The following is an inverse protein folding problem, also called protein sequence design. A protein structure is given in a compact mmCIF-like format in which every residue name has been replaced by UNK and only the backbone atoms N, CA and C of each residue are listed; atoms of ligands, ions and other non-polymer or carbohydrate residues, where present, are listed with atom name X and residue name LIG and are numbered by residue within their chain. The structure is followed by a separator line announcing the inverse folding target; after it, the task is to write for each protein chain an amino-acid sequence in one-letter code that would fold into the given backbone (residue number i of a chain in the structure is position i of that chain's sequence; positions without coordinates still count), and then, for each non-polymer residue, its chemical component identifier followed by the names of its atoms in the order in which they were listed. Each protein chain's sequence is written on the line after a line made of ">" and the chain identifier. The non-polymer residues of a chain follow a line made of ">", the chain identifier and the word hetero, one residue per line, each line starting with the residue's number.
data_IF_695885716518
#
_entry.id   IF_695885716518
#
_cell.length_a   1.000
_cell.length_b   1.000
_cell.length_c   1.000
_cell.angle_alpha   90.00
_cell.angle_beta   90.00
_cell.angle_gamma   90.00
#
_symmetry.space_group_name_H-M   'P 1'
#
loop_
_entity.id
_entity.type
_entity.pdbx_description
1 polymer ?
#
# COMPACT_ATOMS: atom_id res chain seq x y z
N UNK A 1 9.40 -20.21 -2.64
CA UNK A 1 9.82 -18.86 -1.63
C UNK A 1 9.26 -19.35 -0.39
N UNK A 2 9.75 -18.88 0.80
CA UNK A 2 9.12 -19.97 1.91
C UNK A 2 8.50 -19.05 2.96
N UNK A 3 7.54 -20.03 3.40
CA UNK A 3 6.95 -19.32 5.21
C UNK A 3 7.30 -18.29 5.85
N UNK A 4 8.59 -17.66 5.72
CA UNK A 4 9.68 -17.20 6.57
C UNK A 4 9.38 -15.21 6.46
N UNK A 5 8.62 -14.93 5.24
CA UNK A 5 8.33 -13.53 5.10
C UNK A 5 7.33 -12.67 6.36
N UNK A 6 6.44 -13.76 6.93
CA UNK A 6 4.98 -13.17 7.74
C UNK A 6 5.56 -13.33 8.66
N UNK A 7 6.55 -13.73 9.16
CA UNK A 7 7.42 -13.73 10.81
C UNK A 7 7.94 -12.46 10.83
N UNK A 8 8.45 -11.69 10.24
CA UNK A 8 8.23 -10.20 10.51
C UNK A 8 7.93 -9.19 11.00
N UNK A 9 6.81 -9.43 10.63
CA UNK A 9 5.41 -8.28 10.18
C UNK A 9 4.37 -8.55 10.90
N UNK A 10 4.27 -8.84 12.17
CA UNK A 10 2.97 -8.66 13.47
C UNK A 10 1.73 -9.60 12.93
N UNK A 11 1.00 -10.19 13.41
CA UNK A 11 -0.74 -10.87 12.50
C UNK A 11 -1.47 -9.97 12.01
N UNK A 12 -1.46 -10.56 10.75
CA UNK A 12 -2.92 -10.19 10.36
C UNK A 12 -3.37 -9.08 10.70
N UNK A 13 -4.13 -8.45 10.45
CA UNK A 13 -5.28 -7.27 11.51
C UNK A 13 -6.30 -7.67 10.21
N UNK A 14 -7.47 -7.80 11.02
CA UNK A 14 -8.24 -8.22 10.02
C UNK A 14 -9.77 -7.04 10.92
N UNK A 15 -10.50 -5.82 10.21
CA UNK A 15 -11.75 -5.57 10.64
C UNK A 15 -12.97 -6.83 9.56
N UNK A 16 -14.19 -6.59 10.68
CA UNK A 16 -15.18 -7.16 10.21
C UNK A 16 -16.84 -6.24 10.21
N UNK A 17 -17.36 -6.23 9.41
CA UNK A 17 -18.53 -5.02 9.21
C UNK A 17 -19.86 -6.46 8.92
N UNK A 18 -20.66 -6.00 10.06
CA UNK A 18 -21.97 -6.70 8.94
C UNK A 18 -22.86 -6.25 10.23
N UNK A 19 -24.58 -6.36 9.80
CA UNK A 19 -25.01 -6.03 10.81
C UNK A 19 -25.99 -6.39 11.73
N UNK A 20 -25.48 -7.76 11.42
CA UNK A 20 -26.02 -8.92 12.10
C UNK A 20 -24.90 -9.35 13.56
N UNK A 21 -25.12 -9.07 14.74
CA UNK A 21 -24.54 -9.67 16.04
C UNK A 21 -24.07 -11.02 15.74
N UNK A 22 -24.65 -11.75 15.57
CA UNK A 22 -24.42 -12.85 14.88
C UNK A 22 -23.34 -13.34 14.57
N UNK A 23 -23.39 -12.86 12.78
CA UNK A 23 -22.64 -13.04 12.38
C UNK A 23 -21.21 -12.51 12.48
N UNK A 24 -21.17 -11.63 12.68
CA UNK A 24 -19.73 -10.74 13.35
C UNK A 24 -18.85 -11.40 14.76
N UNK A 25 -19.77 -12.03 15.23
CA UNK A 25 -19.72 -12.93 16.44
C UNK A 25 -18.98 -14.17 16.02
N UNK A 26 -19.60 -15.08 14.68
CA UNK A 26 -19.29 -16.39 14.50
C UNK A 26 -18.01 -16.32 13.54
N UNK A 27 -18.09 -14.99 12.61
CA UNK A 27 -16.60 -14.56 11.93
C UNK A 27 -15.71 -14.40 13.06
N UNK A 28 -15.81 -13.55 14.15
CA UNK A 28 -14.47 -13.25 14.80
C UNK A 28 -14.08 -14.68 15.16
N UNK A 29 -15.11 -16.05 15.51
CA UNK A 29 -14.74 -16.79 16.60
C UNK A 29 -14.06 -17.90 15.52
N UNK A 30 -14.19 -17.77 13.97
CA UNK A 30 -13.47 -18.49 12.89
C UNK A 30 -12.25 -18.11 12.69
N UNK A 31 -12.17 -17.12 12.83
CA UNK A 31 -10.51 -16.27 12.74
C UNK A 31 -9.62 -16.05 13.84
N UNK A 32 -10.33 -16.50 15.34
CA UNK A 32 -9.71 -16.65 16.02
C UNK A 32 -9.18 -18.31 16.43
N UNK A 33 -9.68 -19.06 15.55
CA UNK A 33 -8.42 -20.54 15.44
C UNK A 33 -7.98 -20.12 14.52
N UNK A 34 -7.61 -19.19 13.28
CA UNK A 34 -7.07 -19.05 12.39
C UNK A 34 -5.31 -18.90 12.86
N UNK A 35 -3.97 -19.01 12.84
CA UNK A 35 -2.29 -18.81 13.36
C UNK A 35 -2.48 -17.35 12.58
N UNK A 36 -1.40 -16.54 13.29
CA UNK A 36 -1.33 -15.53 13.16
C UNK A 36 -1.79 -14.10 12.28
N UNK A 37 -3.33 -14.58 12.61
CA UNK A 37 -4.21 -13.82 12.42
C UNK A 37 -5.22 -12.79 13.41
N UNK A 38 -5.45 -11.69 13.58
CA UNK A 38 -5.95 -10.95 14.74
C UNK A 38 -7.70 -10.27 14.17
N UNK A 39 -8.25 -10.25 15.05
CA UNK A 39 -9.31 -8.98 14.52
C UNK A 39 -9.30 -7.72 15.40
N UNK A 40 -8.91 -6.50 14.57
CA UNK A 40 -8.37 -5.56 15.43
C UNK A 40 -9.94 -4.96 15.40
N UNK A 41 -10.79 -4.86 14.48
CA UNK A 41 -11.71 -3.77 14.70
C UNK A 41 -13.36 -4.74 13.97
N UNK A 42 -14.31 -4.56 14.87
CA UNK A 42 -15.52 -4.81 14.37
C UNK A 42 -16.43 -3.72 14.61
N UNK A 43 -17.26 -3.46 13.10
CA UNK A 43 -18.27 -2.85 12.92
C UNK A 43 -19.41 -3.28 12.53
N UNK A 44 -20.75 -2.12 13.12
CA UNK A 44 -22.08 -2.56 12.67
C UNK A 44 -22.94 -2.16 11.27
N UNK A 45 -22.00 -1.29 10.32
CA UNK A 45 -22.23 -0.61 9.31
C UNK A 45 -21.22 -0.21 8.32
N UNK A 46 -21.44 0.30 6.82
CA UNK A 46 -19.93 0.28 6.23
C UNK A 46 -19.45 2.17 7.03
N UNK A 47 -20.47 2.68 7.66
CA UNK A 47 -19.85 3.97 7.83
C UNK A 47 -18.52 3.42 9.02
N UNK A 48 -19.03 2.76 10.03
CA UNK A 48 -17.85 2.52 11.04
C UNK A 48 -17.01 1.96 10.67
N UNK A 49 -17.19 0.85 9.46
CA UNK A 49 -16.39 0.60 8.82
C UNK A 49 -15.09 1.14 8.43
N UNK A 50 -15.56 2.45 7.70
CA UNK A 50 -14.69 2.77 6.94
C UNK A 50 -13.94 4.26 8.59
N UNK A 51 -14.68 4.35 9.09
CA UNK A 51 -13.52 5.01 10.43
C UNK A 51 -12.98 4.11 10.71
N UNK A 52 -13.20 3.01 11.38
CA UNK A 52 -12.38 2.16 11.80
C UNK A 52 -10.72 1.49 11.22
N UNK A 53 -11.06 1.61 9.67
CA UNK A 53 -10.28 1.53 9.19
C UNK A 53 -9.08 2.48 9.47
N UNK A 54 -9.62 3.92 8.73
CA UNK A 54 -8.56 5.06 9.36
C UNK A 54 -7.81 4.97 10.87
N UNK A 55 -8.40 4.12 11.60
CA UNK A 55 -8.04 4.51 13.27
C UNK A 55 -7.19 3.12 13.27
N UNK A 56 -7.54 1.98 12.67
CA UNK A 56 -6.89 0.72 13.35
C UNK A 56 -5.60 0.43 11.58
N UNK A 57 -6.07 0.44 10.13
CA UNK A 57 -5.36 0.20 9.83
C UNK A 57 -5.44 -0.95 9.40
N UNK A 58 -6.25 -2.14 8.91
CA UNK A 58 -6.50 -3.17 8.90
C UNK A 58 -5.87 -3.83 7.44
N UNK A 59 -5.25 -4.63 7.23
CA UNK A 59 -4.78 -5.53 6.40
C UNK A 59 -5.94 -5.99 5.29
N UNK A 60 -7.08 -6.77 5.90
CA UNK A 60 -8.18 -7.03 5.35
C UNK A 60 -9.65 -6.75 5.86
N UNK A 61 -10.46 -6.53 4.85
CA UNK A 61 -11.65 -5.75 5.12
C UNK A 61 -12.61 -6.51 5.24
N UNK A 62 -13.76 -7.30 5.98
CA UNK A 62 -14.87 -8.03 5.41
C UNK A 62 -15.93 -7.77 5.77
N UNK A 63 -16.67 -7.45 4.48
CA UNK A 63 -17.98 -6.74 4.86
C UNK A 63 -19.26 -7.33 4.24
N UNK A 64 -20.24 -7.37 5.27
CA UNK A 64 -21.62 -7.94 4.69
C UNK A 64 -21.93 -6.52 3.49
N UNK A 65 -22.49 -7.30 2.06
CA UNK A 65 -23.29 -6.32 1.51
C UNK A 65 -24.06 -5.42 2.13
N UNK A 66 -25.09 -5.89 3.20
CA UNK A 66 -26.78 -5.81 3.38
C UNK A 66 -26.46 -4.98 4.64
N UNK A 67 -26.03 -3.61 4.74
CA UNK A 67 -25.69 -3.08 6.40
C UNK A 67 -26.18 -1.57 5.87
N UNK A 68 -27.17 -1.40 6.88
CA UNK A 68 -27.43 0.38 7.21
C UNK A 68 -26.78 1.32 6.96
N UNK A 69 -27.39 2.10 6.65
CA UNK A 69 -26.59 3.97 6.51
C UNK A 69 -25.37 3.74 5.66
N UNK A 70 -24.75 2.47 4.90
CA UNK A 70 -24.14 2.36 4.20
C UNK A 70 -23.51 0.90 3.49
N UNK A 71 -23.91 0.25 2.47
CA UNK A 71 -24.13 -0.95 2.58
C UNK A 71 -21.99 -1.50 2.29
N UNK A 72 -21.83 -2.46 2.06
CA UNK A 72 -20.58 -2.92 2.35
C UNK A 72 -19.78 -2.96 0.77
N UNK A 73 -20.18 -2.56 -0.28
CA UNK A 73 -19.55 -2.48 -1.69
C UNK A 73 -19.18 -0.62 -1.71
N UNK A 74 -19.86 0.21 -1.12
CA UNK A 74 -20.05 1.55 -1.14
C UNK A 74 -18.94 2.25 -0.03
N UNK A 75 -18.68 1.06 1.12
CA UNK A 75 -17.73 1.43 2.19
C UNK A 75 -16.08 0.98 1.71
N UNK A 76 -16.38 -0.25 0.73
CA UNK A 76 -15.25 -0.58 0.46
C UNK A 76 -14.42 0.63 -1.00
N UNK A 77 -15.27 1.33 -1.72
CA UNK A 77 -14.67 2.30 -2.64
C UNK A 77 -14.35 3.54 -1.99
N UNK A 78 -15.00 3.41 -0.36
CA UNK A 78 -14.19 4.68 -0.11
C UNK A 78 -12.87 4.35 0.81
N UNK A 79 -13.20 2.64 1.33
CA UNK A 79 -12.08 2.97 1.93
C UNK A 79 -10.40 2.64 1.15
N UNK A 80 -11.02 1.77 -0.04
CA UNK A 80 -9.50 1.81 -1.52
C UNK A 80 -9.34 2.71 -1.75
N UNK A 81 -9.87 3.77 -2.00
CA UNK A 81 -9.51 5.51 -2.10
C UNK A 81 -8.89 6.19 -1.18
N UNK A 82 -8.43 6.08 -0.26
CA UNK A 82 -7.63 6.41 0.97
C UNK A 82 -6.89 5.44 1.18
N UNK A 83 -6.96 3.97 1.22
CA UNK A 83 -6.05 2.85 1.93
C UNK A 83 -6.61 1.73 0.68
N UNK A 84 -5.34 1.88 -0.49
CA UNK A 84 -5.42 1.04 -1.57
C UNK A 84 -4.85 -0.40 -1.42
N UNK A 85 -3.53 -0.08 -0.04
CA UNK A 85 -3.41 -1.93 0.11
C UNK A 85 -4.20 -2.49 0.96
N UNK A 86 -4.98 -2.39 1.02
CA UNK A 86 -6.04 -2.87 2.14
C UNK A 86 -7.05 -3.89 1.06
N UNK A 87 -7.01 -5.42 1.39
CA UNK A 87 -7.82 -6.21 0.94
C UNK A 87 -9.28 -6.17 1.23
N UNK A 88 -10.13 -7.22 0.36
CA UNK A 88 -11.44 -7.05 0.60
C UNK A 88 -12.03 -8.58 0.83
N UNK A 89 -12.72 -8.88 1.31
CA UNK A 89 -13.50 -10.11 1.36
C UNK A 89 -15.15 -9.53 1.68
N UNK A 90 -15.81 -9.37 0.82
CA UNK A 90 -17.45 -9.27 0.83
C UNK A 90 -17.91 -10.30 1.19
N UNK A 91 -19.09 -10.78 2.03
CA UNK A 91 -19.35 -11.43 2.44
C UNK A 91 -21.38 -11.38 2.23
N UNK A 92 -22.00 -12.22 2.26
CA UNK A 92 -23.33 -11.81 1.45
C UNK A 92 -24.33 -13.18 1.52
N UNK A 93 -25.65 -13.01 2.05
CA UNK A 93 -26.67 -13.63 1.56
C UNK A 93 -26.89 -14.05 -0.08
N UNK A 94 -26.65 -13.09 -1.03
CA UNK A 94 -27.12 -13.11 -2.19
C UNK A 94 -26.04 -13.51 -2.74
N UNK A 95 -26.03 -14.12 -3.56
CA UNK A 95 -25.35 -15.20 -5.04
C UNK A 95 -25.24 -14.76 -6.26
N UNK A 96 -26.11 -13.28 -6.90
CA UNK A 96 -26.64 -13.10 -7.77
C UNK A 96 -25.44 -12.53 -8.45
N UNK A 97 -25.16 -13.04 -10.05
CA UNK A 97 -24.38 -12.57 -11.24
C UNK A 97 -23.54 -11.59 -10.82
N UNK A 98 -24.68 -10.43 -10.72
CA UNK A 98 -25.04 -8.93 -11.15
C UNK A 98 -24.62 -8.31 -9.93
N UNK A 99 -24.25 -8.13 -8.86
CA UNK A 99 -23.70 -8.63 -7.65
C UNK A 99 -22.55 -8.39 -7.22
N UNK A 100 -22.31 -9.61 -7.62
CA UNK A 100 -20.87 -10.45 -7.77
C UNK A 100 -19.87 -9.54 -8.83
N UNK A 101 -20.41 -9.02 -10.27
CA UNK A 101 -19.67 -8.69 -10.92
C UNK A 101 -19.62 -7.07 -11.17
N UNK A 102 -20.47 -6.82 -9.71
CA UNK A 102 -20.32 -5.56 -9.18
C UNK A 102 -19.09 -5.46 -8.35
N UNK A 103 -19.35 -6.32 -7.68
CA UNK A 103 -17.76 -6.21 -6.90
C UNK A 103 -16.46 -6.45 -6.93
N UNK A 104 -16.62 -7.30 -8.22
CA UNK A 104 -14.92 -7.72 -8.78
C UNK A 104 -14.75 -6.51 -9.60
N UNK A 105 -15.51 -5.19 -10.07
CA UNK A 105 -15.07 -4.16 -10.69
C UNK A 105 -14.88 -3.51 -9.76
N UNK A 106 -14.83 -3.47 -8.38
CA UNK A 106 -14.79 -2.57 -7.78
C UNK A 106 -13.10 -2.60 -7.16
N UNK A 107 -12.72 -4.24 -7.79
CA UNK A 107 -11.29 -4.79 -6.77
C UNK A 107 -11.48 -5.45 -5.73
N UNK A 108 -12.63 -5.75 -5.18
CA UNK A 108 -12.81 -6.61 -4.21
C UNK A 108 -12.30 -8.00 -4.61
N UNK A 109 -11.52 -8.68 -4.01
CA UNK A 109 -11.01 -9.94 -4.09
C UNK A 109 -11.51 -11.02 -4.06
N UNK A 110 -12.04 -11.47 -3.01
CA UNK A 110 -12.89 -12.39 -2.85
C UNK A 110 -14.49 -12.10 -2.65
N UNK A 111 -15.48 -13.04 -2.65
CA UNK A 111 -16.44 -13.10 -2.28
C UNK A 111 -17.54 -14.24 -1.69
N UNK A 112 -17.72 -14.24 -0.32
CA UNK A 112 -18.30 -15.75 0.34
C UNK A 112 -19.72 -15.41 0.34
N UNK A 113 -20.07 -16.37 0.21
CA UNK A 113 -21.84 -16.64 0.18
C UNK A 113 -22.38 -17.38 1.48
N UNK A 114 -22.85 -16.82 2.57
CA UNK A 114 -23.68 -17.12 3.61
C UNK A 114 -24.66 -18.53 3.22
N UNK A 115 -24.36 -19.52 3.98
CA UNK A 115 -23.76 -19.40 5.49
C UNK A 115 -22.79 -20.38 4.39
N UNK A 116 -21.22 -19.87 5.11
CA UNK A 116 -19.76 -20.44 5.07
C UNK A 116 -19.43 -21.36 6.23
N UNK A 117 -18.32 -22.03 5.79
CA UNK A 117 -17.46 -22.35 6.77
C UNK A 117 -16.40 -21.69 6.93
N UNK A 118 -15.44 -22.16 8.21
CA UNK A 118 -14.14 -21.84 8.68
C UNK A 118 -12.86 -22.27 7.50
N UNK A 119 -13.52 -22.83 7.13
CA UNK A 119 -12.15 -23.56 6.23
C UNK A 119 -12.20 -22.58 4.53
N UNK A 120 -13.71 -22.10 4.02
CA UNK A 120 -13.36 -21.39 2.86
C UNK A 120 -13.40 -20.27 3.57
N UNK A 121 -13.44 -19.93 4.76
CA UNK A 121 -13.09 -18.17 5.05
C UNK A 121 -12.07 -18.20 4.94
N UNK A 122 -10.91 -18.97 5.85
CA UNK A 122 -9.29 -19.38 5.65
C UNK A 122 -8.81 -19.09 4.34
N UNK A 123 -9.64 -20.06 3.30
CA UNK A 123 -9.18 -19.99 1.89
C UNK A 123 -9.31 -18.63 1.54
N UNK A 124 -10.18 -18.07 1.46
CA UNK A 124 -10.87 -16.74 1.04
C UNK A 124 -9.76 -15.48 1.40
N UNK A 125 -8.92 -15.59 2.67
CA UNK A 125 -8.13 -14.98 3.47
C UNK A 125 -6.60 -15.11 2.98
N UNK A 126 -6.62 -16.51 2.75
CA UNK A 126 -5.07 -16.77 1.93
C UNK A 126 -5.16 -16.38 0.55
N UNK A 127 -6.21 -15.94 -0.06
CA UNK A 127 -6.01 -15.60 -1.78
C UNK A 127 -5.82 -14.15 -1.51
N UNK A 128 -6.63 -13.63 -0.70
CA UNK A 128 -6.24 -12.05 -0.89
C UNK A 128 -4.84 -11.72 -0.33
N UNK A 129 -4.39 -12.45 0.98
CA UNK A 129 -3.05 -12.13 0.99
C UNK A 129 -1.63 -12.42 -0.22
N UNK A 130 -2.24 -13.57 -0.88
CA UNK A 130 -1.19 -13.77 -2.10
C UNK A 130 -1.42 -12.73 -3.21
N UNK A 131 -2.67 -12.14 -3.53
CA UNK A 131 -3.49 -11.37 -4.78
C UNK A 131 -2.72 -9.56 -4.10
N UNK A 132 -2.21 -9.48 -2.58
CA UNK A 132 -1.99 -8.25 -2.71
C UNK A 132 -0.85 -8.43 -2.27
N UNK A 133 0.07 -9.39 -1.79
CA UNK A 133 1.71 -9.68 -2.39
C UNK A 133 1.95 -9.42 -3.85
N UNK A 134 1.24 -10.16 -4.71
CA UNK A 134 1.52 -9.90 -5.97
C UNK A 134 1.51 -8.59 -6.26
N UNK A 135 0.18 -7.99 -6.18
CA UNK A 135 0.36 -6.12 -6.56
C UNK A 135 1.39 -5.59 -5.73
N UNK A 136 1.80 -5.87 -4.66
CA UNK A 136 2.60 -5.33 -3.89
C UNK A 136 4.10 -5.36 -4.60
N UNK A 137 4.75 -6.69 -4.90
CA UNK A 137 5.75 -7.11 -6.12
C UNK A 137 5.58 -6.58 -7.45
N UNK A 138 4.44 -6.50 -8.17
CA UNK A 138 4.76 -5.92 -9.25
C UNK A 138 4.57 -4.27 -9.60
N UNK A 139 3.89 -3.35 -8.04
CA UNK A 139 4.51 -2.36 -8.19
C UNK A 139 5.74 -1.97 -7.92
N UNK A 140 6.59 -2.77 -7.03
CA UNK A 140 7.72 -3.08 -6.84
C UNK A 140 8.95 -2.80 -7.89
N UNK A 141 8.38 -4.05 -8.78
CA UNK A 141 9.26 -4.20 -10.33
C UNK A 141 8.92 -2.92 -11.46
N UNK A 142 8.07 -2.37 -11.21
CA UNK A 142 7.60 -1.30 -12.17
C UNK A 142 8.06 0.05 -11.53
N UNK A 143 8.26 0.36 -10.22
CA UNK A 143 9.05 1.68 -9.88
C UNK A 143 10.51 1.19 -9.39
N UNK A 144 11.04 -0.08 -9.85
CA UNK A 144 12.89 -0.43 -10.12
C UNK A 144 13.17 -0.11 -11.66
N UNK A 145 12.14 -1.02 -12.14
CA UNK A 145 12.21 -0.37 -13.73
C UNK A 145 12.39 0.86 -13.78
N UNK A 146 11.21 1.40 -13.80
CA UNK A 146 10.99 3.24 -14.02
C UNK A 146 12.34 4.12 -12.97
N UNK A 147 12.95 3.63 -11.82
CA UNK A 147 14.30 4.35 -11.06
C UNK A 147 15.48 3.67 -12.24
N UNK A 148 15.36 2.97 -12.81
CA UNK A 148 16.96 3.12 -13.89
C UNK A 148 16.46 3.63 -15.49
N UNK A 149 15.50 4.01 -15.66
CA UNK A 149 14.64 5.46 -16.49
C UNK A 149 15.12 6.06 -16.42
N UNK A 150 16.54 7.16 -16.99
CA UNK A 150 16.80 8.25 -16.77
C UNK A 150 16.11 9.35 -17.69
N UNK A 151 14.80 9.20 -18.66
CA UNK A 151 14.14 10.03 -18.89
C UNK A 151 13.23 10.38 -17.87
N UNK A 152 12.60 9.63 -16.86
CA UNK A 152 11.25 9.35 -16.02
C UNK A 152 12.17 10.05 -14.55
N UNK A 153 13.22 9.45 -14.58
CA UNK A 153 14.14 10.45 -13.14
C UNK A 153 14.12 11.71 -13.46
N UNK A 154 14.82 12.33 -14.58
CA UNK A 154 14.74 13.92 -14.59
C UNK A 154 13.78 14.33 -15.00
N UNK A 155 12.20 13.69 -15.21
CA UNK A 155 10.95 14.39 -15.23
C UNK A 155 10.09 14.29 -13.50
N UNK A 156 10.48 13.63 -12.80
CA UNK A 156 10.48 13.46 -11.77
C UNK A 156 11.31 14.49 -10.68
N UNK A 157 12.42 14.30 -10.99
CA UNK A 157 13.18 15.24 -10.70
C UNK A 157 12.88 16.43 -10.76
N UNK A 158 12.86 17.15 -11.93
CA UNK A 158 11.91 18.36 -12.20
C UNK A 158 10.74 19.02 -11.33
N UNK A 159 9.83 17.71 -11.29
CA UNK A 159 8.40 17.77 -10.21
C UNK A 159 8.86 18.42 -9.36
N UNK A 160 9.96 17.15 -8.40
CA UNK A 160 10.14 17.14 -7.30
C UNK A 160 11.13 18.78 -6.93
N UNK A 161 11.61 19.70 -7.80
CA UNK A 161 12.36 20.51 -7.36
C UNK A 161 11.34 21.49 -7.42
N UNK A 162 10.01 21.70 -8.43
CA UNK A 162 8.82 22.63 -8.50
C UNK A 162 7.98 22.62 -7.25
N UNK A 163 8.04 21.09 -7.01
CA UNK A 163 7.42 21.31 -5.23
C UNK A 163 7.93 21.25 -4.04
N UNK A 164 8.98 21.74 -4.03
CA UNK A 164 10.04 22.02 -2.86
C UNK A 164 10.37 20.55 -2.17
N UNK A 165 10.23 19.73 -2.45
CA UNK A 165 10.29 18.16 -2.01
C UNK A 165 11.41 17.86 -1.74
N UNK A 166 12.16 17.89 -0.07
CA UNK A 166 13.44 17.37 0.51
C UNK A 166 13.29 16.07 0.88
N UNK A 167 11.82 15.26 1.32
CA UNK A 167 11.93 14.08 2.11
C UNK A 167 12.81 12.70 1.28
N UNK A 168 13.23 11.71 1.92
CA UNK A 168 13.92 10.18 1.22
C UNK A 168 13.35 10.08 0.05
N UNK A 169 12.31 10.32 -0.85
CA UNK A 169 11.99 9.61 -2.08
C UNK A 169 12.41 11.22 -3.01
N UNK A 170 12.83 12.45 -2.49
CA UNK A 170 13.54 13.03 -3.06
C UNK A 170 15.29 12.75 -3.65
N UNK A 171 15.71 12.37 -2.62
CA UNK A 171 17.18 12.29 -2.41
C UNK A 171 17.55 10.80 -2.84
N UNK A 172 16.54 9.55 -3.03
CA UNK A 172 16.63 8.54 -3.52
C UNK A 172 16.76 9.12 -4.97
N UNK A 173 16.00 10.04 -5.83
CA UNK A 173 15.69 10.11 -7.14
C UNK A 173 17.15 10.93 -7.62
N UNK A 174 17.32 11.81 -6.80
CA UNK A 174 19.03 12.81 -7.14
C UNK A 174 20.09 12.25 -6.67
N UNK A 175 19.94 11.09 -5.77
CA UNK A 175 21.32 10.63 -5.72
C UNK A 175 21.74 9.28 -6.87
N UNK A 176 20.31 8.85 -7.68
CA UNK A 176 20.47 8.06 -8.77
C UNK A 176 20.88 8.85 -9.71
N UNK A 177 20.25 10.33 -9.96
CA UNK A 177 20.75 11.10 -11.34
C UNK A 177 21.94 11.45 -11.03
N UNK A 178 22.89 11.54 -9.86
CA UNK A 178 23.97 11.91 -9.33
C UNK A 178 24.94 10.94 -9.83
N UNK A 179 24.25 9.71 -9.75
CA UNK A 179 25.13 8.31 -9.65
C UNK A 179 26.09 8.17 -11.09
N UNK A 180 25.08 8.83 -12.44
CA UNK A 180 25.99 9.37 -13.50
C UNK A 180 27.14 9.72 -13.67
N UNK A 181 28.79 9.46 -14.03
CA UNK A 181 29.52 10.32 -14.19
C UNK A 181 29.45 11.54 -14.89
N UNK A 182 28.78 11.52 -16.14
CA UNK A 182 28.10 12.71 -16.88
C UNK A 182 27.19 13.10 -16.63
N UNK A 183 26.49 13.11 -15.89
CA UNK A 183 25.04 13.79 -14.85
C UNK A 183 25.16 15.43 -15.33
N UNK A 184 24.44 16.25 -15.48
CA UNK A 184 24.16 17.44 -15.67
C UNK A 184 24.52 17.95 -13.95
N UNK A 185 25.69 19.18 -13.71
CA UNK A 185 25.60 19.72 -12.71
C UNK A 185 24.53 19.88 -12.21
N UNK A 186 23.58 20.74 -12.45
CA UNK A 186 21.88 21.03 -11.98
C UNK A 186 21.62 19.93 -10.85
N UNK A 187 21.91 19.14 -11.12
CA UNK A 187 21.62 17.83 -10.44
C UNK A 187 22.17 17.50 -9.24
N UNK A 188 23.54 17.47 -9.48
CA UNK A 188 24.70 17.47 -8.24
C UNK A 188 24.40 19.08 -7.38
N UNK A 189 24.12 20.17 -7.81
CA UNK A 189 23.47 21.26 -7.05
C UNK A 189 22.40 21.06 -6.26
N UNK A 190 21.17 20.32 -6.90
CA UNK A 190 20.07 20.46 -6.21
C UNK A 190 20.18 19.35 -5.07
N UNK A 191 21.08 18.31 -5.19
CA UNK A 191 21.23 17.48 -4.34
C UNK A 191 22.34 18.07 -3.17
N UNK A 192 23.00 18.73 -3.23
CA UNK A 192 23.79 19.34 -2.13
C UNK A 192 22.75 20.16 -1.76
N UNK A 193 21.90 21.21 -2.16
CA UNK A 193 20.67 21.73 -1.27
C UNK A 193 19.89 21.13 -0.83
N UNK A 194 19.49 19.78 -0.80
CA UNK A 194 18.97 19.17 0.24
C UNK A 194 19.63 18.16 0.98
N UNK A 195 20.76 17.95 0.94
CA UNK A 195 21.63 17.29 1.87
C UNK A 195 21.82 18.37 2.66
N UNK A 196 22.02 19.79 2.95
CA UNK A 196 22.36 21.17 3.40
C UNK A 196 21.08 21.13 4.29
N UNK A 197 19.59 21.44 3.63
CA UNK A 197 18.59 21.89 4.41
C UNK A 197 18.13 20.36 5.08
N UNK A 198 18.44 19.16 5.15
CA UNK A 198 18.55 17.90 5.86
C UNK A 198 19.69 18.07 7.08
N UNK A 199 20.34 18.57 6.88
CA UNK A 199 21.40 18.48 7.68
C UNK A 199 22.45 17.33 7.38
N UNK A 200 22.44 16.46 6.53
CA UNK A 200 23.27 15.78 6.44
C UNK A 200 24.69 16.11 5.62
N UNK A 201 25.51 16.28 6.76
CA UNK A 201 26.57 17.17 6.23
C UNK A 201 27.89 16.19 5.82
N UNK A 202 27.71 14.65 6.51
CA UNK A 202 28.69 14.14 5.93
C UNK A 202 28.47 13.73 4.23
N UNK A 203 27.46 13.25 3.65
CA UNK A 203 26.86 13.38 2.58
C UNK A 203 27.03 14.46 1.47
N UNK A 204 27.10 15.73 2.16
CA UNK A 204 27.35 17.11 1.42
C UNK A 204 28.42 17.25 0.98
N UNK A 205 29.55 16.70 2.23
CA UNK A 205 30.95 17.34 2.02
C UNK A 205 31.97 16.17 1.09
N UNK A 206 31.29 14.89 1.24
CA UNK A 206 31.53 13.97 -0.41
C UNK A 206 30.83 14.10 -1.41
N UNK A 207 30.14 15.25 -1.74
CA UNK A 207 29.33 15.58 -3.11
C UNK A 207 29.92 16.79 -3.53
N UNK A 208 30.71 17.68 -2.13
CA UNK A 208 31.25 19.21 -2.49
C UNK A 208 32.49 18.86 -3.75
N UNK A 209 33.42 17.38 -3.30
CA UNK A 209 34.42 17.05 -3.39
C UNK A 209 34.84 16.72 -5.10
N UNK A 210 33.02 16.10 -5.56
CA UNK A 210 33.22 15.49 -6.85
C UNK A 210 32.82 17.10 -7.72
N UNK A 211 31.59 17.80 -7.04
CA UNK A 211 31.49 19.41 -8.16
C UNK A 211 32.64 19.86 -8.21
N UNK A 212 33.87 20.04 -7.57
CA UNK A 212 35.04 20.35 -7.76
C UNK A 212 35.88 20.07 -8.77
N UNK A 213 36.02 18.95 -9.14
CA UNK A 213 36.60 18.29 -10.11
C UNK A 213 36.09 18.13 -11.12
N UNK A 214 34.41 18.02 -11.11
CA UNK A 214 33.75 18.42 -12.37
C UNK A 214 33.65 19.74 -13.12
N UNK A 215 34.06 20.84 -12.36
CA UNK A 215 34.74 22.09 -12.77
C UNK A 215 35.81 21.95 -13.35
N UNK A 216 36.81 21.47 -12.46
CA UNK A 216 38.25 21.39 -13.17
C UNK A 216 38.40 20.91 -14.63
N UNK A 217 37.74 20.24 -14.72
CA UNK A 217 37.76 19.49 -15.95
C UNK A 217 37.03 20.33 -17.43
N UNK A 218 35.98 21.33 -16.89
CA UNK A 218 35.30 22.30 -18.37
C UNK A 218 36.33 23.51 -18.78
N UNK A 219 37.73 23.93 -17.58
CA UNK A 219 38.10 24.50 -17.86
C UNK A 219 39.92 24.74 -18.54
N UNK A 220 39.85 23.68 -19.47
CA UNK A 220 40.87 23.77 -20.58
C UNK A 220 40.48 23.53 -21.69
#
# INVERSE_FOLDING_TARGET
>A
MTQNDISKKGKLRILIADDVHETRRNTRLMIATMDNVEVTAIASNGVQAVEMTKEYHPDIVILDINMPAMDGLTAYKHIIQEYPGTGCIIISAESDPATVKAASSIGIQEYLVKPFTTDELEAAIKHVIILLQETRQKIARIRHENLNNIVYLKQLANEYLKDGRTDDDAIQIFERLAADPHCDVRWLESLAMIYAVRWEWGKLKSLAARLEHTKGSNSK
#
